data_IF_727941878354
#
_entry.id   IF_727941878354
#
_cell.length_a   1.000
_cell.length_b   1.000
_cell.length_c   1.000
_cell.angle_alpha   90.00
_cell.angle_beta   90.00
_cell.angle_gamma   90.00
#
_symmetry.space_group_name_H-M   'P 1'
#
loop_
_entity.id
_entity.type
_entity.pdbx_description
1 polymer ?
#
# COMPACT_ATOMS: atom_id res chain seq x y z
N UNK A 1 -4.88 -14.80 22.89
CA UNK A 1 -4.81 -14.72 21.07
C UNK A 1 -5.41 -13.65 21.09
N UNK A 2 -4.20 -12.64 19.96
CA UNK A 2 -3.84 -11.83 20.29
C UNK A 2 -4.03 -10.97 18.45
N UNK A 3 -4.89 -10.00 18.23
CA UNK A 3 -5.40 -10.07 16.82
C UNK A 3 -4.34 -8.79 16.45
N UNK A 4 -3.37 -8.63 15.45
CA UNK A 4 -2.33 -7.85 15.29
C UNK A 4 -2.51 -6.97 13.56
N UNK A 5 -2.99 -5.89 13.29
CA UNK A 5 -2.61 -5.36 12.38
C UNK A 5 -1.09 -5.31 11.76
N UNK A 6 -1.21 -5.35 10.51
CA UNK A 6 0.35 -4.94 9.68
C UNK A 6 -0.03 -4.51 8.58
N UNK A 7 0.48 -3.26 8.01
CA UNK A 7 0.01 -2.11 7.34
C UNK A 7 0.91 -3.26 5.67
N UNK A 8 0.33 -3.07 4.70
CA UNK A 8 0.88 -3.30 3.70
C UNK A 8 2.03 -2.72 3.04
N UNK A 9 2.26 -1.27 3.35
CA UNK A 9 3.76 -0.64 3.11
C UNK A 9 4.89 -1.59 3.76
N UNK A 10 4.49 -0.97 5.39
CA UNK A 10 5.70 -1.16 6.01
C UNK A 10 6.02 -2.55 5.81
N UNK A 11 5.05 -3.62 5.78
CA UNK A 11 5.55 -5.32 5.62
C UNK A 11 5.75 -5.64 4.08
N UNK A 12 5.68 -4.41 3.72
CA UNK A 12 6.19 -4.23 1.78
C UNK A 12 7.49 -4.13 1.63
N UNK A 13 7.90 -3.09 2.22
CA UNK A 13 9.73 -2.27 2.18
C UNK A 13 10.37 -2.91 3.21
N UNK A 14 10.20 -3.42 4.52
CA UNK A 14 11.29 -3.88 5.11
C UNK A 14 11.11 -5.01 6.17
N UNK A 15 9.71 -5.19 6.40
CA UNK A 15 8.97 -6.48 7.13
C UNK A 15 10.18 -7.87 6.14
N UNK A 16 10.13 -8.51 7.43
CA UNK A 16 10.26 -10.27 7.12
C UNK A 16 8.87 -11.38 7.07
N UNK A 17 9.21 -11.96 5.49
CA UNK A 17 8.53 -12.88 5.56
C UNK A 17 8.13 -13.86 6.93
N UNK A 18 7.13 -14.40 7.30
CA UNK A 18 7.01 -15.65 7.92
C UNK A 18 5.43 -16.14 7.75
N UNK A 19 5.26 -17.64 8.27
CA UNK A 19 4.09 -18.21 7.97
C UNK A 19 3.15 -18.68 9.40
N UNK A 20 2.04 -18.98 9.13
CA UNK A 20 1.76 -19.53 10.48
C UNK A 20 2.25 -20.92 11.04
N UNK A 21 2.28 -20.65 12.40
CA UNK A 21 3.14 -21.61 13.09
C UNK A 21 4.56 -21.13 13.52
N UNK A 22 4.98 -20.09 12.80
CA UNK A 22 6.57 -19.45 13.37
C UNK A 22 6.30 -18.55 14.66
N UNK A 23 7.01 -18.37 15.28
CA UNK A 23 7.38 -17.13 16.86
C UNK A 23 7.86 -16.16 16.01
N UNK A 24 6.76 -15.66 16.79
CA UNK A 24 7.14 -13.65 16.63
C UNK A 24 7.14 -13.13 17.67
N UNK A 25 7.70 -11.78 17.47
CA UNK A 25 7.42 -10.62 18.43
C UNK A 25 7.40 -9.33 17.29
N UNK A 26 6.09 -8.83 17.68
CA UNK A 26 5.77 -7.53 16.82
C UNK A 26 5.90 -6.50 17.83
N UNK A 27 6.94 -5.20 17.48
CA UNK A 27 6.32 -3.86 18.20
C UNK A 27 5.00 -3.33 17.75
N UNK A 28 4.37 -2.89 18.95
CA UNK A 28 3.22 -2.12 18.88
C UNK A 28 3.18 -0.55 19.29
N UNK A 29 2.76 -0.06 18.19
CA UNK A 29 3.05 1.52 18.21
C UNK A 29 1.29 2.04 18.94
N UNK A 30 0.31 1.17 18.95
CA UNK A 30 -0.70 1.24 19.59
C UNK A 30 -1.91 -0.11 19.90
N UNK A 31 -2.74 0.28 20.83
CA UNK A 31 -3.98 -0.64 20.91
C UNK A 31 -5.02 -0.40 20.78
N UNK A 32 -5.56 0.82 19.77
CA UNK A 32 -6.51 1.59 19.31
C UNK A 32 -6.37 1.51 18.33
N UNK A 33 -7.47 1.12 17.25
CA UNK A 33 -7.15 1.99 15.70
C UNK A 33 -7.37 3.21 15.63
N UNK A 34 -6.53 3.88 14.69
CA UNK A 34 -5.94 5.01 14.35
C UNK A 34 -7.31 5.37 12.81
N UNK A 35 -7.85 6.32 13.24
CA UNK A 35 -8.89 6.89 12.28
C UNK A 35 -9.04 6.32 10.91
N UNK A 36 -7.86 6.43 10.30
CA UNK A 36 -7.83 6.23 8.85
C UNK A 36 -8.23 4.40 8.70
N UNK A 37 -7.33 3.52 9.88
CA UNK A 37 -7.92 2.16 9.72
C UNK A 37 -9.25 1.93 10.00
N UNK A 38 -9.69 2.46 10.98
CA UNK A 38 -11.17 2.17 11.37
C UNK A 38 -12.05 2.68 9.69
N UNK A 39 -11.68 4.29 9.01
CA UNK A 39 -12.03 4.32 7.84
C UNK A 39 -12.10 3.26 6.51
N UNK A 40 -10.97 2.66 6.56
CA UNK A 40 -10.38 1.35 5.48
C UNK A 40 -11.24 0.05 5.88
N UNK A 41 -11.13 -0.44 7.08
CA UNK A 41 -11.62 -1.31 7.29
C UNK A 41 -13.35 -1.64 7.57
N UNK A 42 -13.68 -0.21 7.97
CA UNK A 42 -15.04 -0.52 8.75
C UNK A 42 -14.87 -0.68 10.17
N UNK A 43 -16.11 -0.05 11.07
CA UNK A 43 -16.01 0.03 12.25
C UNK A 43 -16.02 -1.86 13.35
N UNK A 44 -16.81 -2.58 12.27
CA UNK A 44 -16.78 -3.64 12.96
C UNK A 44 -15.75 -4.64 12.57
N UNK A 45 -14.95 -4.39 11.71
CA UNK A 45 -13.31 -5.28 11.27
C UNK A 45 -12.13 -4.35 12.28
N UNK A 46 -12.54 -2.98 12.83
CA UNK A 46 -11.45 -2.51 13.27
C UNK A 46 -11.52 -2.63 14.90
N UNK A 47 -13.34 -3.25 15.45
CA UNK A 47 -12.92 -3.66 16.80
C UNK A 47 -12.49 -4.84 16.97
N UNK A 48 -12.26 -5.57 15.90
CA UNK A 48 -11.68 -7.30 16.49
C UNK A 48 -9.74 -6.88 16.27
N UNK A 49 -9.33 -6.05 15.96
CA UNK A 49 -8.25 -5.93 16.44
C UNK A 49 -7.57 -5.38 17.77
N UNK A 50 -6.63 -5.60 18.31
CA UNK A 50 -6.15 -5.75 19.47
C UNK A 50 -4.77 -5.04 19.63
N UNK A 51 -4.23 -4.67 18.22
CA UNK A 51 -3.16 -4.18 18.62
C UNK A 51 -2.84 -3.51 17.25
N UNK A 52 -1.51 -2.74 17.00
CA UNK A 52 -1.18 -2.24 15.65
C UNK A 52 0.07 -1.99 15.53
N UNK A 53 0.64 -2.87 14.62
CA UNK A 53 2.08 -3.01 15.05
C UNK A 53 2.92 -1.56 13.46
N UNK A 54 3.99 -1.65 13.83
CA UNK A 54 4.48 -0.43 12.81
C UNK A 54 5.94 -1.14 12.89
N UNK A 55 6.43 -1.43 11.64
CA UNK A 55 7.50 -2.11 11.68
C UNK A 55 8.86 -0.89 10.74
N UNK A 56 9.18 0.24 11.85
CA UNK A 56 10.49 0.66 11.70
C UNK A 56 11.25 0.70 12.85
N UNK A 57 12.26 1.38 12.18
CA UNK A 57 13.66 1.22 13.74
C UNK A 57 13.60 1.76 14.74
N UNK A 58 12.59 2.03 15.48
CA UNK A 58 11.68 2.53 16.12
C UNK A 58 11.25 1.44 17.22
N UNK A 59 12.51 1.26 18.49
CA UNK A 59 12.16 0.40 19.50
C UNK A 59 10.85 1.10 20.29
N UNK A 60 9.52 -0.04 20.46
CA UNK A 60 8.54 0.04 20.82
C UNK A 60 8.80 -0.51 22.36
N UNK A 61 8.37 -0.13 23.09
CA UNK A 61 8.09 -0.37 24.50
C UNK A 61 7.29 -1.49 24.42
N UNK A 62 5.97 -1.79 24.06
CA UNK A 62 5.00 -2.52 23.79
C UNK A 62 5.11 -3.49 23.17
N UNK A 63 4.90 -4.74 23.39
CA UNK A 63 5.10 -6.15 22.38
C UNK A 63 3.93 -6.96 22.55
N UNK A 64 3.89 -7.59 21.36
CA UNK A 64 2.83 -8.96 21.46
C UNK A 64 4.17 -10.18 20.72
N UNK A 65 4.15 -10.86 21.50
CA UNK A 65 5.23 -12.13 21.38
C UNK A 65 4.55 -13.39 21.72
N UNK A 66 4.73 -14.58 20.60
CA UNK A 66 3.68 -15.65 20.63
C UNK A 66 3.84 -15.85 19.21
N UNK A 67 2.88 -17.45 19.25
CA UNK A 67 3.17 -18.27 17.75
C UNK A 67 1.91 -17.48 16.77
N UNK A 68 2.24 -17.64 15.90
CA UNK A 68 1.31 -17.56 14.29
C UNK A 68 0.30 -18.68 14.45
N UNK A 69 -1.43 -18.09 15.04
CA UNK A 69 -1.70 -19.14 14.34
C UNK A 69 -3.04 -18.93 13.14
N UNK A 70 -2.80 -17.70 12.40
CA UNK A 70 -3.66 -17.62 11.53
C UNK A 70 -3.38 -15.92 11.09
N UNK A 71 -3.19 -16.08 9.55
CA UNK A 71 -2.73 -15.03 8.87
C UNK A 71 -4.07 -14.32 7.63
N UNK A 72 -4.63 -13.46 8.14
CA UNK A 72 -5.59 -12.80 6.79
C UNK A 72 -5.01 -11.88 6.03
N UNK A 73 -4.68 -11.96 4.76
CA UNK A 73 -4.80 -10.74 3.75
C UNK A 73 -6.24 -10.08 3.44
N UNK A 74 -6.09 -8.52 3.84
CA UNK A 74 -7.11 -7.84 4.24
C UNK A 74 -7.03 -7.12 2.33
N UNK A 75 -7.87 -7.39 2.14
CA UNK A 75 -8.55 -6.76 0.60
C UNK A 75 -9.73 -5.50 0.44
N UNK A 76 -9.47 -4.47 -0.41
CA UNK A 76 -10.64 -3.88 -0.39
C UNK A 76 -10.30 -2.94 -1.84
N UNK A 77 -12.17 -2.79 -2.10
CA UNK A 77 -11.91 -2.20 -3.67
C UNK A 77 -11.66 -0.60 -3.29
N UNK A 78 -10.79 -0.37 -4.80
CA UNK A 78 -10.62 1.00 -4.55
C UNK A 78 -11.00 1.49 -6.05
N UNK A 79 -11.08 3.10 -5.80
CA UNK A 79 -11.58 3.79 -7.10
C UNK A 79 -10.28 4.84 -7.86
N UNK A 80 -9.86 3.16 -9.20
CA UNK A 80 -8.20 4.50 -9.66
C UNK A 80 -9.28 5.06 -10.49
N UNK A 81 -8.90 6.40 -10.13
CA UNK A 81 -9.22 7.65 -11.41
C UNK A 81 -7.71 8.45 -11.90
N UNK A 82 -7.80 8.18 -13.40
CA UNK A 82 -7.20 9.19 -14.37
C UNK A 82 -7.29 10.32 -14.64
N UNK A 83 -6.91 11.61 -14.45
CA UNK A 83 -7.02 12.51 -15.15
C UNK A 83 -6.37 13.22 -15.79
N UNK A 84 -5.97 14.08 -16.58
CA UNK A 84 -4.67 14.91 -17.34
C UNK A 84 -4.30 15.55 -16.18
N UNK A 85 -2.80 15.43 -16.52
CA UNK A 85 -1.92 16.30 -15.62
C UNK A 85 -1.85 17.99 -16.06
N UNK A 86 -1.71 18.91 -15.30
CA UNK A 86 -2.04 20.04 -15.83
C UNK A 86 -1.24 20.86 -14.40
N UNK A 87 -0.76 22.42 -14.64
CA UNK A 87 -0.26 23.28 -13.60
C UNK A 87 -1.07 23.19 -12.35
N UNK A 88 -0.89 22.59 -10.91
CA UNK A 88 -1.05 22.74 -10.02
C UNK A 88 -2.14 20.84 -9.54
N UNK A 89 -1.97 20.26 -10.98
CA UNK A 89 -2.69 18.93 -10.88
C UNK A 89 -1.74 17.86 -11.45
N UNK A 90 -0.72 17.57 -10.36
CA UNK A 90 0.21 16.48 -10.73
C UNK A 90 1.47 17.14 -11.27
N UNK A 91 1.51 18.09 -11.87
CA UNK A 91 2.70 19.50 -12.09
C UNK A 91 2.57 20.67 -11.58
N UNK A 92 4.24 21.27 -11.10
CA UNK A 92 3.94 22.18 -10.34
C UNK A 92 2.77 22.95 -10.85
N UNK A 93 2.38 24.39 -9.92
CA UNK A 93 1.55 25.54 -10.48
C UNK A 93 2.09 26.44 -11.77
N UNK A 94 3.30 26.42 -12.04
CA UNK A 94 4.26 27.06 -13.40
C UNK A 94 4.64 26.67 -14.26
N UNK A 95 4.48 25.26 -14.06
CA UNK A 95 4.89 24.43 -15.05
C UNK A 95 4.18 24.50 -16.90
N UNK A 96 5.38 24.70 -17.49
CA UNK A 96 4.96 25.00 -18.80
C UNK A 96 4.07 23.80 -19.47
N UNK A 97 2.83 23.77 -20.03
CA UNK A 97 2.05 22.71 -20.47
C UNK A 97 2.84 22.44 -22.14
N UNK A 98 2.72 21.03 -22.44
CA UNK A 98 3.33 20.83 -23.44
C UNK A 98 1.70 20.85 -24.17
N UNK A 99 2.25 20.76 -25.57
CA UNK A 99 1.18 20.63 -26.91
C UNK A 99 0.36 19.21 -26.82
N UNK A 100 -0.81 19.46 -27.19
CA UNK A 100 -1.49 18.38 -27.20
C UNK A 100 -0.95 16.78 -27.82
N UNK A 101 -0.72 15.72 -27.42
CA UNK A 101 -0.16 14.51 -27.85
C UNK A 101 1.46 14.45 -27.47
N UNK A 102 1.84 15.95 -26.72
CA UNK A 102 3.37 15.95 -26.82
C UNK A 102 3.84 15.49 -25.58
N UNK A 103 4.90 15.02 -24.86
CA UNK A 103 5.13 14.29 -23.84
C UNK A 103 5.75 15.48 -22.39
N UNK A 104 5.49 15.30 -21.55
CA UNK A 104 5.42 16.36 -20.45
C UNK A 104 7.60 16.24 -20.13
N UNK A 105 7.78 17.68 -19.86
CA UNK A 105 9.01 18.22 -19.94
C UNK A 105 9.76 17.38 -19.12
N UNK A 106 11.14 16.73 -19.24
CA UNK A 106 11.71 15.82 -17.85
C UNK A 106 12.11 16.39 -16.84
N UNK A 107 11.96 16.26 -15.66
CA UNK A 107 12.10 17.13 -14.20
C UNK A 107 14.11 16.44 -14.57
N UNK A 108 14.87 17.87 -14.08
CA UNK A 108 16.28 17.13 -14.38
C UNK A 108 16.65 18.15 -12.70
N UNK A 109 17.47 16.86 -11.85
CA UNK A 109 18.05 16.93 -10.79
C UNK A 109 19.17 16.69 -11.02
N UNK A 110 19.88 17.80 -10.96
CA UNK A 110 21.59 18.13 -10.92
C UNK A 110 22.51 17.36 -9.74
N UNK A 111 23.25 16.42 -9.90
CA UNK A 111 23.87 15.67 -8.94
C UNK A 111 25.30 16.02 -9.20
N UNK A 112 25.55 17.22 -10.01
CA UNK A 112 27.14 17.70 -9.87
C UNK A 112 28.04 17.08 -10.87
N UNK A 113 29.18 18.01 -11.52
CA UNK A 113 29.82 17.50 -12.40
C UNK A 113 29.50 17.33 -13.92
N UNK A 114 28.31 17.72 -14.04
CA UNK A 114 27.17 17.87 -15.38
C UNK A 114 26.31 16.46 -15.32
N UNK A 115 26.44 15.73 -14.49
CA UNK A 115 25.52 14.58 -14.01
C UNK A 115 24.26 15.03 -13.30
N UNK A 116 23.43 14.46 -14.51
CA UNK A 116 21.84 14.49 -13.69
C UNK A 116 20.63 13.33 -13.65
N UNK A 117 19.91 13.31 -13.01
CA UNK A 117 18.87 11.97 -12.68
C UNK A 117 17.99 12.92 -13.35
N UNK A 118 17.45 12.31 -13.99
CA UNK A 118 15.83 12.39 -14.76
C UNK A 118 14.55 11.67 -14.97
N UNK A 119 13.46 12.49 -14.19
CA UNK A 119 12.31 11.67 -14.49
C UNK A 119 11.73 11.94 -15.90
N UNK A 120 10.72 11.50 -16.43
CA UNK A 120 9.78 12.38 -17.43
C UNK A 120 8.22 11.70 -16.68
N UNK A 121 7.65 12.57 -16.24
CA UNK A 121 6.32 12.16 -16.07
C UNK A 121 4.92 11.94 -16.98
N UNK A 122 3.97 10.84 -16.63
CA UNK A 122 2.96 10.45 -17.10
C UNK A 122 2.19 11.93 -17.75
N UNK A 123 1.50 11.42 -18.73
CA UNK A 123 0.33 12.47 -19.12
C UNK A 123 -0.70 12.65 -18.58
N UNK A 124 -0.78 11.48 -17.51
CA UNK A 124 -1.84 11.19 -16.54
C UNK A 124 -1.72 11.69 -15.33
N UNK A 125 -2.28 12.00 -14.04
CA UNK A 125 -2.40 12.02 -12.81
C UNK A 125 -3.08 10.72 -12.41
N UNK A 126 -2.89 9.72 -12.18
CA UNK A 126 -3.81 8.60 -10.95
C UNK A 126 -4.14 8.72 -9.36
N UNK A 127 -4.94 8.89 -9.29
CA UNK A 127 -5.68 8.89 -7.86
C UNK A 127 -6.25 7.56 -7.65
N UNK A 128 -6.04 6.91 -6.33
CA UNK A 128 -6.74 6.15 -5.76
C UNK A 128 -7.42 6.10 -4.60
N UNK A 129 -8.58 6.16 -4.03
CA UNK A 129 -9.58 5.97 -3.37
C UNK A 129 -9.63 5.27 -2.70
N UNK A 130 -9.93 5.16 -1.41
CA UNK A 130 -10.56 3.54 -1.11
C UNK A 130 -12.46 3.64 -0.98
N UNK A 131 -12.60 2.20 -1.68
CA UNK A 131 -14.40 2.27 -1.45
C UNK A 131 -15.22 1.85 -0.32
N UNK A 132 -15.34 2.81 0.48
CA UNK A 132 -15.64 2.28 2.23
C UNK A 132 -16.92 1.21 1.97
N UNK A 133 -16.36 0.13 3.25
CA UNK A 133 -17.33 -0.93 3.17
C UNK A 133 -17.17 -2.17 2.44
N UNK A 134 -16.17 -2.08 2.24
CA UNK A 134 -15.60 -2.89 1.04
C UNK A 134 -14.87 -4.25 1.58
N UNK A 135 -13.63 -3.58 2.87
CA UNK A 135 -12.56 -4.44 3.72
C UNK A 135 -13.39 -5.89 3.26
N UNK A 136 -12.53 -7.30 3.24
CA UNK A 136 -13.01 -8.36 2.86
C UNK A 136 -11.56 -9.05 3.95
N UNK A 137 -11.77 -9.74 4.89
CA UNK A 137 -11.28 -11.06 4.96
C UNK A 137 -10.27 -12.29 3.59
N UNK A 138 -9.32 -12.55 3.64
CA UNK A 138 -8.90 -13.49 2.65
C UNK A 138 -7.34 -14.40 3.70
N UNK A 139 -8.25 -15.61 4.10
CA UNK A 139 -6.91 -16.71 4.85
C UNK A 139 -5.61 -17.12 4.07
N UNK A 140 -4.86 -17.13 4.30
CA UNK A 140 -3.14 -16.93 3.98
C UNK A 140 -2.29 -17.96 5.04
N UNK A 141 -1.46 -18.29 4.42
CA UNK A 141 -0.90 -19.25 5.47
C UNK A 141 0.56 -18.62 5.50
N UNK A 142 0.63 -17.57 5.06
CA UNK A 142 1.87 -16.69 4.94
C UNK A 142 1.72 -14.82 4.72
N UNK A 143 2.56 -13.95 5.42
CA UNK A 143 2.77 -13.00 5.30
C UNK A 143 3.88 -12.70 4.04
N UNK A 144 4.04 -12.25 3.35
CA UNK A 144 4.77 -12.43 1.81
C UNK A 144 4.73 -14.10 1.66
N UNK A 145 4.72 -14.20 0.10
CA UNK A 145 5.70 -15.62 -0.57
C UNK A 145 6.22 -15.35 -1.28
N UNK A 146 7.66 -15.35 -1.17
CA UNK A 146 8.88 -15.12 -2.12
C UNK A 146 8.93 -15.88 -3.32
N UNK A 147 7.84 -15.99 -4.16
CA UNK A 147 7.30 -16.24 -5.67
C UNK A 147 7.30 -14.99 -6.36
N UNK A 148 8.34 -16.07 -7.83
CA UNK A 148 7.65 -14.89 -8.56
C UNK A 148 6.54 -14.04 -9.13
N UNK A 149 5.46 -14.28 -8.18
CA UNK A 149 3.92 -14.31 -8.92
C UNK A 149 3.20 -13.02 -8.24
N UNK A 150 3.49 -12.66 -7.23
CA UNK A 150 3.07 -12.09 -6.02
C UNK A 150 3.29 -10.45 -6.46
N UNK A 151 3.73 -10.19 -7.56
CA UNK A 151 3.49 -8.88 -8.13
C UNK A 151 2.44 -8.64 -8.55
N UNK A 152 1.07 -9.74 -9.17
CA UNK A 152 -0.18 -9.28 -9.51
C UNK A 152 -1.46 -8.48 -8.59
N UNK A 153 -1.08 -8.71 -7.55
CA UNK A 153 -2.33 -8.20 -6.27
C UNK A 153 -2.05 -6.62 -6.17
N UNK A 154 -0.70 -6.18 -6.34
CA UNK A 154 -0.27 -4.61 -6.37
C UNK A 154 0.74 -4.29 -7.24
N UNK A 155 0.85 -5.09 -8.79
CA UNK A 155 1.35 -4.34 -9.90
C UNK A 155 0.27 -3.57 -10.56
N UNK A 156 0.61 -2.25 -10.53
CA UNK A 156 0.72 -1.57 -11.57
C UNK A 156 0.29 -2.17 -12.82
N UNK A 157 -0.13 -2.49 -13.58
CA UNK A 157 -0.18 -3.16 -15.41
C UNK A 157 1.31 -2.42 -15.77
N UNK A 158 2.65 -2.73 -15.58
CA UNK A 158 3.77 -2.37 -16.19
C UNK A 158 3.25 -2.68 -17.79
N UNK A 159 2.50 -1.68 -17.91
CA UNK A 159 2.53 -1.65 -19.61
C UNK A 159 1.43 -1.61 -20.06
N UNK A 160 0.57 -0.46 -20.20
CA UNK A 160 -0.33 0.09 -20.92
C UNK A 160 0.62 1.40 -21.41
N UNK A 161 1.19 1.00 -22.39
CA UNK A 161 2.18 1.28 -23.16
C UNK A 161 1.42 1.44 -24.57
N UNK A 162 0.46 2.93 -24.75
CA UNK A 162 -0.12 3.42 -25.99
C UNK A 162 -0.98 2.44 -26.18
N UNK A 163 -2.15 1.88 -25.03
CA UNK A 163 -3.34 1.62 -25.70
C UNK A 163 -4.48 2.87 -25.35
N UNK A 164 -5.77 3.24 -26.49
CA UNK A 164 -6.73 4.02 -25.99
C UNK A 164 -6.60 4.60 -25.06
N UNK A 165 -7.45 5.95 -25.23
CA UNK A 165 -7.65 6.90 -23.61
C UNK A 165 -8.27 5.36 -22.49
N UNK A 166 -7.65 5.05 -21.43
CA UNK A 166 -8.77 4.40 -20.99
C UNK A 166 -9.51 4.92 -20.18
N UNK A 167 -10.68 4.48 -19.29
CA UNK A 167 -11.93 4.69 -18.50
C UNK A 167 -11.20 5.53 -17.34
N UNK A 168 -11.68 6.47 -17.61
CA UNK A 168 -11.37 7.68 -16.51
C UNK A 168 -11.94 6.93 -15.31
N UNK A 169 -12.13 5.86 -14.55
CA UNK A 169 -12.56 5.60 -13.33
C UNK A 169 -12.33 3.80 -13.44
N UNK A 170 -11.43 3.16 -12.47
CA UNK A 170 -11.22 2.17 -12.87
C UNK A 170 -11.49 1.34 -11.18
N UNK A 171 -12.55 0.46 -10.82
CA UNK A 171 -12.57 -0.33 -9.75
C UNK A 171 -11.78 -1.44 -9.78
N UNK A 172 -10.67 -1.23 -8.70
CA UNK A 172 -9.43 -2.43 -8.16
C UNK A 172 -9.66 -3.07 -7.14
N UNK A 173 -9.33 -4.39 -7.31
CA UNK A 173 -8.88 -5.04 -5.71
C UNK A 173 -7.68 -5.02 -5.01
N UNK A 174 -7.97 -3.93 -3.98
CA UNK A 174 -6.36 -3.81 -3.67
C UNK A 174 -6.03 -5.01 -2.09
N UNK A 175 -4.32 -4.48 -1.85
CA UNK A 175 -4.62 -5.64 -0.09
C UNK A 175 -3.66 -4.34 0.08
N UNK A 176 -4.63 -3.83 1.93
CA UNK A 176 -4.36 -2.98 2.44
C UNK A 176 -3.41 -3.48 3.73
N UNK A 177 -3.72 -4.35 3.76
CA UNK A 177 -2.47 -5.60 4.90
C UNK A 177 -2.85 -6.94 5.54
N UNK A 178 -2.54 -6.76 6.34
CA UNK A 178 -2.51 -8.23 7.23
C UNK A 178 -3.45 -8.18 8.90
N UNK A 179 -4.08 -9.07 9.06
CA UNK A 179 -4.63 -9.66 10.19
C UNK A 179 -3.56 -10.53 10.30
N UNK A 180 -3.27 -10.51 11.92
CA UNK A 180 -2.27 -11.79 12.27
C UNK A 180 -2.88 -11.71 13.59
N UNK A 181 -3.37 -13.50 13.72
CA UNK A 181 -3.52 -14.00 14.61
C UNK A 181 -2.78 -14.78 15.86
N UNK A 182 -2.19 -14.03 17.21
CA UNK A 182 -0.99 -14.70 17.44
C UNK A 182 -1.76 -15.05 19.02
N UNK A 183 -0.93 -16.38 19.39
CA UNK A 183 -1.31 -17.61 20.58
C UNK A 183 0.13 -17.13 21.30
N UNK A 184 -0.12 -16.24 22.22
CA UNK A 184 1.01 -15.48 23.35
C UNK A 184 1.48 -16.99 24.59
N UNK A 185 0.84 -17.66 24.62
CA UNK A 185 0.69 -19.00 25.43
C UNK A 185 -0.50 -18.91 26.53
#
# INVERSE_FOLDING_TARGET
>A
MTRVWLTTWEWECCGDSFVVGDDIEFGISARVPEPFVTELLGPELAKTIDAFESHHEEEFADRVRGRVVGIHAVVHDVEERRSLRRPGHGAPPNAAVPAEGEEWPMNRLGLGEGVFAGSRPSRYVTTIVDVPGTAALQPRTAVRVPTDEDDSDTARPEGDVDADDPPAVRLIRARAGWIVDVDEG
#
